data_IF_010225184531
#
_entry.id   IF_010225184531
#
_cell.length_a   1.000
_cell.length_b   1.000
_cell.length_c   1.000
_cell.angle_alpha   90.00
_cell.angle_beta   90.00
_cell.angle_gamma   90.00
#
_symmetry.space_group_name_H-M   'P 1'
#
loop_
_entity.id
_entity.type
_entity.pdbx_description
1 polymer ?
#
# COMPACT_ATOMS: atom_id res chain seq x y z
N UNK A 1 -36.75 -38.98 27.14
CA UNK A 1 -35.54 -39.32 26.87
C UNK A 1 -34.64 -38.82 26.13
N UNK A 2 -33.87 -37.90 26.56
CA UNK A 2 -32.68 -37.34 25.98
C UNK A 2 -31.56 -38.13 24.85
N UNK A 3 -31.77 -38.16 23.68
CA UNK A 3 -30.50 -39.12 23.23
C UNK A 3 -29.78 -38.20 22.47
N UNK A 4 -28.12 -38.21 23.07
CA UNK A 4 -26.78 -38.08 22.87
C UNK A 4 -26.60 -38.37 21.22
N UNK A 5 -26.27 -37.61 20.52
CA UNK A 5 -25.84 -38.02 18.95
C UNK A 5 -24.52 -37.85 18.91
N UNK A 6 -23.91 -38.40 18.59
CA UNK A 6 -22.35 -38.60 18.22
C UNK A 6 -21.74 -39.49 17.09
N UNK A 7 -20.69 -39.03 16.68
CA UNK A 7 -20.10 -39.98 15.76
C UNK A 7 -19.98 -41.71 15.96
N UNK A 8 -20.07 -41.85 17.23
CA UNK A 8 -19.98 -43.76 17.70
C UNK A 8 -21.30 -43.75 17.84
N UNK A 9 -22.35 -43.40 16.83
CA UNK A 9 -23.87 -43.19 17.41
C UNK A 9 -24.38 -43.17 16.23
N UNK A 10 -25.09 -42.14 15.93
CA UNK A 10 -26.50 -41.80 15.10
C UNK A 10 -25.41 -40.91 14.07
N UNK A 11 -24.65 -40.03 14.49
CA UNK A 11 -23.89 -39.08 13.31
C UNK A 11 -22.70 -39.67 12.37
N UNK A 12 -22.90 -40.83 11.82
CA UNK A 12 -21.80 -41.50 11.70
C UNK A 12 -20.86 -41.24 10.35
N UNK A 13 -21.49 -40.05 9.60
CA UNK A 13 -20.85 -39.91 8.18
C UNK A 13 -19.52 -38.32 8.98
N UNK A 14 -20.20 -38.62 10.45
CA UNK A 14 -19.18 -37.00 10.57
C UNK A 14 -17.61 -37.86 10.21
N UNK A 15 -16.72 -36.86 9.20
CA UNK A 15 -15.44 -37.50 9.46
C UNK A 15 -14.65 -36.55 10.85
N UNK A 16 -15.00 -37.91 11.58
CA UNK A 16 -14.08 -37.17 12.98
C UNK A 16 -12.50 -37.17 12.95
N UNK A 17 -12.09 -38.36 12.16
CA UNK A 17 -10.58 -38.34 12.27
C UNK A 17 -9.75 -37.30 12.27
N UNK A 18 -10.79 -36.62 10.83
CA UNK A 18 -10.00 -34.97 10.41
C UNK A 18 -10.89 -34.10 11.44
N UNK A 19 -11.88 -33.94 11.48
CA UNK A 19 -12.93 -33.10 12.34
C UNK A 19 -12.61 -32.98 13.77
N UNK A 20 -12.13 -33.78 14.42
CA UNK A 20 -12.15 -33.81 15.83
C UNK A 20 -12.46 -32.32 16.91
N UNK A 21 -11.50 -31.86 16.51
CA UNK A 21 -12.00 -30.36 16.95
C UNK A 21 -12.31 -29.25 16.07
N UNK A 22 -13.68 -29.63 16.39
CA UNK A 22 -14.42 -28.32 15.68
C UNK A 22 -14.68 -26.99 16.67
N UNK A 23 -13.96 -25.83 15.51
CA UNK A 23 -14.03 -24.41 16.66
C UNK A 23 -15.30 -23.72 16.39
N UNK A 24 -16.24 -23.80 15.37
CA UNK A 24 -16.45 -22.67 14.82
C UNK A 24 -18.33 -23.48 14.23
N UNK A 25 -19.32 -23.27 14.24
CA UNK A 25 -20.69 -23.54 13.71
C UNK A 25 -21.45 -22.59 13.50
N UNK A 26 -21.49 -22.48 12.19
CA UNK A 26 -22.85 -21.35 11.44
C UNK A 26 -23.79 -22.01 10.08
N UNK A 27 -24.46 -21.00 9.63
CA UNK A 27 -25.10 -21.57 8.79
C UNK A 27 -24.93 -20.10 8.00
N UNK A 28 -25.21 -20.29 6.38
CA UNK A 28 -25.45 -19.41 5.33
C UNK A 28 -27.16 -19.44 4.85
N UNK A 29 -27.20 -18.02 3.87
CA UNK A 29 -28.33 -17.46 2.97
C UNK A 29 -28.99 -18.67 2.21
N UNK A 30 -28.13 -20.31 1.72
CA UNK A 30 -28.30 -21.40 1.42
C UNK A 30 -28.67 -21.97 1.75
N UNK A 31 -29.43 -22.61 2.86
CA UNK A 31 -29.32 -23.49 3.89
C UNK A 31 -28.46 -24.40 3.54
N UNK A 32 -26.76 -23.81 4.00
CA UNK A 32 -25.66 -24.96 4.21
C UNK A 32 -25.25 -24.45 5.95
N UNK A 33 -25.07 -25.83 6.65
CA UNK A 33 -24.18 -25.14 8.04
C UNK A 33 -22.79 -25.68 7.38
N UNK A 34 -22.47 -24.24 8.09
CA UNK A 34 -20.59 -24.41 7.92
C UNK A 34 -20.00 -25.19 9.27
N UNK A 35 -19.17 -25.60 9.17
CA UNK A 35 -18.33 -26.23 10.71
C UNK A 35 -16.58 -25.81 10.18
N UNK A 36 -16.50 -24.99 10.64
CA UNK A 36 -14.74 -24.41 11.17
C UNK A 36 -14.07 -25.87 12.13
N UNK A 37 -12.81 -26.06 11.59
CA UNK A 37 -12.02 -27.32 12.14
C UNK A 37 -10.34 -26.37 12.20
N UNK A 38 -9.91 -27.28 13.10
CA UNK A 38 -8.35 -27.22 13.15
C UNK A 38 -7.65 -28.12 11.55
N UNK A 39 -8.52 -28.95 11.46
CA UNK A 39 -7.98 -29.46 9.81
C UNK A 39 -9.07 -29.06 8.48
N UNK A 40 -9.33 -28.16 8.71
CA UNK A 40 -10.67 -27.66 7.21
C UNK A 40 -11.88 -27.46 7.70
N UNK A 41 -12.45 -27.15 6.55
CA UNK A 41 -14.03 -27.13 7.09
C UNK A 41 -14.54 -27.80 6.45
N UNK A 42 -16.08 -28.19 7.06
CA UNK A 42 -17.15 -28.67 6.67
C UNK A 42 -18.39 -28.00 6.11
N UNK A 43 -19.17 -28.35 5.12
CA UNK A 43 -20.50 -27.64 4.78
C UNK A 43 -21.54 -28.92 4.79
N UNK A 44 -22.86 -28.67 5.03
CA UNK A 44 -23.70 -29.89 4.37
C UNK A 44 -24.81 -29.07 4.77
N UNK A 45 -26.33 -29.69 4.42
CA UNK A 45 -27.57 -28.71 3.62
C UNK A 45 -28.09 -29.22 5.35
N UNK A 46 -28.88 -27.82 6.00
CA UNK A 46 -29.74 -27.98 7.09
C UNK A 46 -30.84 -28.75 7.18
N UNK A 47 -31.71 -28.84 5.73
CA UNK A 47 -32.79 -29.79 5.48
C UNK A 47 -32.59 -31.47 5.97
N UNK A 48 -31.82 -32.17 6.46
CA UNK A 48 -31.58 -33.52 6.69
C UNK A 48 -32.75 -33.79 7.92
N UNK A 49 -33.37 -35.32 7.62
CA UNK A 49 -34.47 -35.20 8.17
C UNK A 49 -33.83 -36.44 9.85
N UNK A 50 -32.86 -36.66 9.20
CA UNK A 50 -32.12 -38.13 10.21
C UNK A 50 -30.22 -38.00 10.12
N UNK A 51 -29.81 -37.83 11.29
CA UNK A 51 -28.14 -37.68 11.18
C UNK A 51 -27.23 -37.88 10.57
N UNK A 52 -28.25 -39.78 9.92
CA UNK A 52 -26.96 -40.74 9.19
C UNK A 52 -27.40 -40.22 8.26
N UNK A 53 -28.39 -39.60 7.53
CA UNK A 53 -28.71 -38.65 5.80
C UNK A 53 -27.51 -37.49 5.44
N UNK A 54 -26.87 -36.91 6.65
CA UNK A 54 -26.07 -35.91 6.55
C UNK A 54 -24.83 -36.43 5.11
N UNK A 55 -24.76 -35.57 4.63
CA UNK A 55 -23.35 -35.86 3.56
C UNK A 55 -22.48 -35.11 4.26
N UNK A 56 -21.85 -34.77 4.14
CA UNK A 56 -20.23 -33.66 4.83
C UNK A 56 -19.87 -33.76 3.52
N UNK A 57 -19.55 -32.29 3.04
CA UNK A 57 -18.10 -31.99 2.47
C UNK A 57 -17.44 -31.91 3.20
N UNK A 58 -16.01 -32.03 2.95
CA UNK A 58 -14.90 -31.58 3.39
C UNK A 58 -13.89 -30.77 2.84
N UNK A 59 -13.38 -29.41 2.76
CA UNK A 59 -12.91 -28.55 2.15
C UNK A 59 -11.31 -28.38 2.93
N UNK A 60 -10.09 -28.77 2.53
CA UNK A 60 -8.97 -28.81 3.12
C UNK A 60 -7.80 -28.27 2.49
N UNK A 61 -6.80 -27.44 2.76
CA UNK A 61 -5.78 -27.39 1.60
C UNK A 61 -5.25 -28.20 0.90
N UNK A 62 -5.20 -28.24 -0.50
CA UNK A 62 -4.44 -28.88 -1.35
C UNK A 62 -3.05 -28.22 -1.64
N UNK A 63 -1.74 -29.09 -1.62
CA UNK A 63 -0.48 -28.42 -2.10
C UNK A 63 -0.64 -28.28 -3.46
N UNK A 64 -0.08 -26.80 -3.67
CA UNK A 64 0.15 -26.70 -5.07
C UNK A 64 -1.41 -25.87 -5.90
N UNK A 65 -2.56 -26.10 -5.12
CA UNK A 65 -4.13 -25.59 -5.88
C UNK A 65 -4.39 -24.05 -4.89
N UNK A 66 -4.65 -23.54 -6.06
CA UNK A 66 -4.30 -21.88 -5.68
C UNK A 66 -5.91 -21.73 -5.37
N UNK A 67 -6.77 -22.87 -5.35
CA UNK A 67 -8.41 -22.26 -5.78
C UNK A 67 -9.12 -23.34 -4.30
N UNK A 68 -8.20 -23.18 -3.59
CA UNK A 68 -9.13 -24.29 -2.22
C UNK A 68 -8.40 -23.56 -1.16
N UNK A 69 -8.89 -23.83 0.34
CA UNK A 69 -8.34 -23.40 1.28
C UNK A 69 -6.58 -23.15 1.48
N UNK A 70 -6.65 -21.46 2.16
CA UNK A 70 -4.73 -21.77 2.17
C UNK A 70 -4.59 -22.32 3.17
N UNK A 71 -5.41 -22.52 4.22
CA UNK A 71 -4.89 -23.43 5.56
C UNK A 71 -6.11 -23.88 6.25
N UNK A 72 -5.94 -25.00 6.72
CA UNK A 72 -7.01 -26.00 7.33
C UNK A 72 -7.38 -25.61 8.45
N UNK A 73 -6.45 -24.66 9.24
CA UNK A 73 -7.21 -24.06 10.47
C UNK A 73 -7.98 -23.06 10.49
N UNK A 74 -9.18 -23.09 10.47
CA UNK A 74 -10.47 -22.52 10.47
C UNK A 74 -11.19 -22.52 11.35
N UNK A 75 -10.93 -21.03 12.34
CA UNK A 75 -11.26 -20.87 13.67
C UNK A 75 -12.47 -20.12 13.69
N UNK A 76 -13.31 -19.66 12.39
CA UNK A 76 -14.64 -18.52 12.37
C UNK A 76 -14.65 -18.32 10.74
N UNK A 77 -16.17 -18.94 10.78
CA UNK A 77 -16.72 -18.72 9.68
C UNK A 77 -17.78 -17.95 9.57
N UNK A 78 -17.65 -16.81 9.00
CA UNK A 78 -18.82 -15.06 8.77
C UNK A 78 -19.46 -15.65 7.21
N UNK A 79 -20.60 -15.86 7.63
CA UNK A 79 -21.63 -15.20 6.40
C UNK A 79 -22.22 -13.82 6.22
N UNK A 80 -21.66 -13.14 5.48
CA UNK A 80 -21.84 -12.25 5.64
C UNK A 80 -23.42 -11.33 4.84
N UNK A 81 -24.47 -10.18 5.00
CA UNK A 81 -25.53 -9.77 4.76
C UNK A 81 -25.85 -10.01 3.82
N UNK A 82 -24.58 -10.16 2.88
CA UNK A 82 -24.88 -10.10 1.08
C UNK A 82 -24.59 -11.27 0.64
N UNK A 83 -24.63 -12.82 1.68
CA UNK A 83 -25.09 -13.95 1.42
C UNK A 83 -23.49 -14.51 1.10
N UNK A 84 -22.36 -13.49 1.52
CA UNK A 84 -20.94 -13.94 0.84
C UNK A 84 -20.60 -14.98 2.07
N UNK A 85 -19.51 -15.82 1.76
CA UNK A 85 -18.99 -16.80 2.98
C UNK A 85 -17.66 -16.41 3.28
N UNK A 86 -16.88 -16.28 4.46
CA UNK A 86 -15.72 -16.12 4.40
C UNK A 86 -15.16 -17.01 5.45
N UNK A 87 -13.89 -17.55 5.60
CA UNK A 87 -13.44 -18.66 6.31
C UNK A 87 -12.13 -17.89 6.84
N UNK A 88 -11.91 -17.49 8.02
CA UNK A 88 -10.74 -16.87 8.26
C UNK A 88 -10.26 -18.05 9.43
N UNK A 89 -8.96 -17.90 9.12
CA UNK A 89 -8.20 -19.02 9.40
C UNK A 89 -6.90 -18.84 10.10
N UNK A 90 -6.11 -19.42 11.05
CA UNK A 90 -5.07 -19.00 11.69
C UNK A 90 -3.42 -19.92 10.57
N UNK A 91 -3.14 -18.93 10.20
CA UNK A 91 -1.59 -18.59 9.13
C UNK A 91 -2.38 -18.88 8.01
N UNK A 92 -3.01 -18.55 7.41
CA UNK A 92 -3.64 -18.77 5.61
C UNK A 92 -4.25 -17.69 5.19
N UNK A 93 -4.91 -16.32 6.41
CA UNK A 93 -5.59 -15.23 6.25
C UNK A 93 -7.27 -15.54 6.28
N UNK A 94 -7.75 -14.68 4.83
CA UNK A 94 -9.31 -14.76 4.92
C UNK A 94 -9.34 -15.36 3.48
N UNK A 95 -10.41 -16.54 3.64
CA UNK A 95 -10.58 -17.04 2.50
C UNK A 95 -12.17 -16.84 2.06
N UNK A 96 -12.25 -16.34 0.87
CA UNK A 96 -13.93 -16.13 0.17
C UNK A 96 -13.89 -17.45 -0.52
N UNK A 97 -15.61 -17.82 -0.45
CA UNK A 97 -15.99 -19.01 -1.08
C UNK A 97 -16.48 -18.45 -2.26
N UNK A 98 -15.77 -18.92 -3.84
CA UNK A 98 -16.09 -18.00 -4.54
C UNK A 98 -17.33 -18.93 -5.48
N UNK A 99 -17.15 -20.05 -5.66
CA UNK A 99 -18.15 -20.89 -6.12
C UNK A 99 -18.55 -22.45 -5.43
N UNK A 100 -19.73 -22.95 -5.22
CA UNK A 100 -19.75 -24.25 -5.24
C UNK A 100 -20.40 -25.01 -5.55
N UNK A 101 -20.23 -26.38 -5.81
CA UNK A 101 -21.53 -27.00 -7.13
C UNK A 101 -22.24 -27.55 -6.07
N UNK A 102 -23.25 -28.53 -6.50
CA UNK A 102 -24.26 -29.46 -6.36
C UNK A 102 -23.25 -30.71 -5.56
N UNK A 103 -22.21 -31.00 -5.80
CA UNK A 103 -21.52 -32.20 -5.42
C UNK A 103 -20.33 -32.00 -4.40
N UNK A 104 -20.58 -30.84 -3.64
CA UNK A 104 -19.45 -30.33 -2.71
C UNK A 104 -18.23 -29.93 -3.28
N UNK A 105 -18.01 -29.99 -4.14
CA UNK A 105 -16.81 -29.46 -4.74
C UNK A 105 -16.93 -27.46 -4.54
N UNK A 106 -15.79 -26.86 -4.17
CA UNK A 106 -15.78 -25.67 -3.58
C UNK A 106 -14.40 -24.42 -3.94
N UNK A 107 -14.40 -23.55 -4.82
CA UNK A 107 -13.37 -22.74 -5.15
C UNK A 107 -13.65 -21.32 -3.84
N UNK A 108 -11.95 -21.13 -3.25
CA UNK A 108 -11.70 -20.16 -2.99
C UNK A 108 -10.58 -19.40 -3.09
N UNK A 109 -11.16 -18.10 -3.00
CA UNK A 109 -10.01 -16.80 -3.06
C UNK A 109 -9.32 -16.63 -2.01
N UNK A 110 -8.00 -16.31 -1.40
CA UNK A 110 -7.88 -16.22 -0.31
C UNK A 110 -7.10 -14.96 0.12
N UNK A 111 -6.88 -14.13 0.80
CA UNK A 111 -6.79 -12.99 1.11
C UNK A 111 -4.96 -13.10 2.05
N UNK A 112 -4.18 -12.69 1.85
CA UNK A 112 -3.16 -12.73 2.72
C UNK A 112 -2.38 -11.25 3.04
N UNK A 113 -0.99 -11.62 3.73
CA UNK A 113 -0.14 -10.50 3.74
C UNK A 113 0.18 -9.92 2.68
N UNK A 114 0.42 -10.99 1.18
CA UNK A 114 0.70 -10.62 0.06
C UNK A 114 -0.44 -9.30 -0.50
N UNK A 115 -1.85 -9.40 -0.08
CA UNK A 115 -3.06 -8.61 -0.27
C UNK A 115 -3.43 -7.45 0.07
N UNK A 116 -2.83 -7.38 1.32
CA UNK A 116 -2.45 -6.00 2.18
C UNK A 116 -3.20 -6.47 3.53
N UNK A 117 -3.57 -7.93 4.05
CA UNK A 117 -3.58 -8.51 5.98
C UNK A 117 -2.45 -7.55 6.44
N UNK A 118 -2.15 -7.26 7.83
CA UNK A 118 -1.15 -7.03 8.53
C UNK A 118 -0.52 -8.47 9.13
N UNK A 119 -1.82 -9.84 9.43
CA UNK A 119 -0.93 -11.08 9.52
C UNK A 119 -1.72 -12.17 8.75
N UNK A 120 -1.04 -13.00 8.47
CA UNK A 120 -1.98 -14.24 8.22
C UNK A 120 -3.13 -14.96 8.95
N UNK A 121 -2.13 -14.95 10.39
CA UNK A 121 -3.14 -15.21 11.64
C UNK A 121 -4.23 -14.38 11.99
N UNK A 122 -5.31 -14.98 11.87
CA UNK A 122 -6.85 -14.23 12.19
C UNK A 122 -7.06 -14.57 13.12
N UNK A 123 -7.68 -13.56 14.40
CA UNK A 123 -8.15 -14.08 15.67
C UNK A 123 -9.78 -13.60 15.95
N UNK A 124 -10.22 -12.87 15.06
CA UNK A 124 -11.67 -13.24 15.19
C UNK A 124 -12.40 -11.66 13.98
N UNK A 125 -13.61 -12.34 13.67
CA UNK A 125 -13.84 -11.20 12.18
C UNK A 125 -15.48 -11.49 12.40
N UNK A 126 -15.91 -9.96 12.55
CA UNK A 126 -17.41 -9.00 12.80
C UNK A 126 -17.90 -8.46 10.94
N UNK A 127 -19.02 -8.39 10.39
CA UNK A 127 -19.26 -7.59 9.52
C UNK A 127 -19.83 -6.07 10.11
N UNK A 128 -19.30 -5.28 9.90
CA UNK A 128 -20.31 -3.98 10.23
C UNK A 128 -21.49 -3.84 9.64
N UNK A 129 -22.29 -2.76 10.00
CA UNK A 129 -23.22 -2.27 9.06
C UNK A 129 -23.33 -1.67 7.84
N UNK A 130 -22.17 -1.66 7.52
CA UNK A 130 -22.19 -1.54 5.83
C UNK A 130 -21.61 -2.56 4.81
N UNK A 131 -21.25 -3.57 5.56
CA UNK A 131 -20.98 -4.86 4.88
C UNK A 131 -19.16 -4.63 4.61
N UNK A 132 -18.52 -4.12 5.82
CA UNK A 132 -16.81 -4.56 5.71
C UNK A 132 -17.30 -5.43 6.43
N UNK A 133 -15.86 -5.96 7.15
CA UNK A 133 -15.49 -7.37 7.73
C UNK A 133 -14.20 -6.42 8.24
N UNK A 134 -14.35 -6.66 10.10
CA UNK A 134 -13.35 -6.09 10.74
C UNK A 134 -12.74 -7.67 11.30
N UNK A 135 -11.48 -7.50 10.94
CA UNK A 135 -10.54 -8.58 11.46
C UNK A 135 -9.72 -8.14 12.36
N UNK A 136 -9.54 -8.76 13.69
CA UNK A 136 -8.34 -8.54 14.29
C UNK A 136 -7.86 -9.82 14.13
N UNK A 137 -6.11 -9.58 14.03
CA UNK A 137 -4.91 -10.12 13.84
C UNK A 137 -3.57 -10.14 15.03
N UNK A 138 -2.99 -11.13 14.75
CA UNK A 138 -1.68 -10.78 15.32
C UNK A 138 -0.82 -9.70 15.26
N UNK A 139 -1.06 -9.00 14.40
CA UNK A 139 -0.35 -7.68 14.20
C UNK A 139 -1.47 -6.78 14.06
N UNK A 140 -2.35 -6.20 14.57
CA UNK A 140 -3.64 -5.53 14.86
C UNK A 140 -5.13 -5.67 14.42
N UNK A 141 -5.92 -4.80 13.78
CA UNK A 141 -7.12 -4.54 13.30
C UNK A 141 -7.32 -4.39 12.15
N UNK A 142 -7.95 -5.02 11.00
CA UNK A 142 -8.44 -5.15 9.70
C UNK A 142 -9.20 -4.37 9.53
N UNK A 143 -9.77 -3.50 8.71
CA UNK A 143 -11.49 -3.55 7.81
C UNK A 143 -11.09 -3.99 6.55
N UNK A 144 -11.48 -4.83 6.46
CA UNK A 144 -11.49 -5.23 4.62
C UNK A 144 -12.99 -4.66 3.55
N UNK A 145 -12.55 -3.99 2.63
CA UNK A 145 -13.57 -4.01 1.99
C UNK A 145 -13.98 -4.74 1.53
N UNK A 146 -14.89 -5.83 0.77
CA UNK A 146 -15.31 -6.67 0.07
C UNK A 146 -15.33 -6.04 -1.25
N UNK A 147 -16.04 -4.80 -1.73
CA UNK A 147 -16.11 -4.30 -2.73
C UNK A 147 -15.28 -3.88 -3.84
N UNK A 148 -14.26 -3.31 -2.70
CA UNK A 148 -12.76 -2.97 -3.62
C UNK A 148 -11.16 -3.67 -3.35
N UNK A 149 -11.89 -5.42 -2.82
CA UNK A 149 -10.73 -6.17 -2.31
C UNK A 149 -9.68 -5.49 -1.70
N UNK A 150 -10.09 -4.63 -0.49
CA UNK A 150 -8.83 -3.90 0.04
C UNK A 150 -8.96 -3.67 1.10
N UNK A 151 -7.55 -3.62 2.19
CA UNK A 151 -7.73 -3.70 3.79
C UNK A 151 -7.24 -2.32 4.15
N UNK A 152 -7.85 -1.73 5.51
CA UNK A 152 -7.49 -0.71 5.90
C UNK A 152 -6.88 -1.53 7.66
N UNK A 153 -5.59 -0.68 7.16
CA UNK A 153 -4.70 -1.72 8.56
C UNK A 153 -5.32 -0.53 9.81
N UNK A 154 -4.98 -1.21 11.32
CA UNK A 154 -4.96 -0.19 12.38
C UNK A 154 -3.85 -1.18 13.37
N UNK A 155 -2.54 -0.54 13.82
CA UNK A 155 -1.82 -0.93 14.56
C UNK A 155 -1.76 -0.38 15.88
N UNK A 156 -0.55 -0.46 16.56
CA UNK A 156 -0.37 -0.36 17.73
C UNK A 156 -0.52 1.50 18.24
N UNK A 157 -0.13 1.81 17.07
CA UNK A 157 0.40 3.38 16.96
C UNK A 157 -1.33 4.13 17.13
N UNK A 158 -2.14 3.32 16.37
CA UNK A 158 -3.58 3.85 16.29
C UNK A 158 -4.27 3.41 17.67
N UNK A 159 -4.27 2.87 18.14
CA UNK A 159 -4.02 2.08 19.98
C UNK A 159 -3.85 2.65 20.79
N UNK A 160 -2.69 3.68 20.67
CA UNK A 160 -1.84 4.46 21.36
C UNK A 160 -0.86 3.34 22.08
N UNK A 161 -0.76 2.06 21.94
CA UNK A 161 0.02 1.23 22.30
C UNK A 161 -0.48 -0.35 22.05
N UNK A 162 0.39 -1.54 22.17
CA UNK A 162 0.55 -3.05 21.85
C UNK A 162 -1.05 -3.17 22.29
N UNK A 163 -2.17 -3.69 21.35
CA UNK A 163 -3.26 -4.58 21.64
C UNK A 163 -2.67 -5.77 21.23
N UNK A 164 -3.28 -7.00 22.32
CA UNK A 164 -2.74 -8.22 21.97
C UNK A 164 -4.75 -8.79 21.56
N UNK A 165 -4.85 -9.30 20.89
CA UNK A 165 -6.46 -9.55 20.78
C UNK A 165 -6.40 -11.35 21.03
N UNK A 166 -7.76 -11.46 21.01
CA UNK A 166 -8.04 -13.10 21.65
C UNK A 166 -8.77 -13.32 21.02
N UNK A 167 -8.51 -15.29 20.68
CA UNK A 167 -9.12 -15.57 19.91
C UNK A 167 -10.62 -16.28 19.29
N UNK A 168 -11.20 -15.70 18.53
CA UNK A 168 -13.11 -15.93 18.80
C UNK A 168 -14.01 -15.12 19.57
N UNK A 169 -13.13 -13.80 19.85
CA UNK A 169 -14.00 -13.05 21.21
C UNK A 169 -14.24 -11.77 19.99
N UNK A 170 -15.33 -11.84 19.58
CA UNK A 170 -15.70 -10.68 18.90
C UNK A 170 -16.96 -10.50 18.95
N UNK A 171 -17.67 -9.41 19.07
CA UNK A 171 -19.54 -9.26 18.91
C UNK A 171 -19.55 -8.27 18.21
N UNK A 172 -20.84 -8.94 17.29
CA UNK A 172 -21.54 -7.28 17.00
C UNK A 172 -22.46 -6.68 17.62
N UNK A 173 -22.58 -5.44 18.14
CA UNK A 173 -23.81 -4.47 19.10
C UNK A 173 -24.61 -3.90 18.10
N UNK A 174 -26.01 -4.06 17.49
CA UNK A 174 -26.98 -3.28 16.83
C UNK A 174 -26.67 -2.85 15.75
N UNK A 175 -25.40 -3.57 14.80
CA UNK A 175 -25.39 -2.95 13.84
C UNK A 175 -24.05 -1.73 13.83
N UNK A 176 -24.11 -1.09 14.99
CA UNK A 176 -23.36 0.56 14.92
C UNK A 176 -21.94 0.36 15.96
N UNK A 177 -21.60 -0.90 16.50
CA UNK A 177 -20.94 -0.76 17.96
C UNK A 177 -20.10 -2.25 17.49
N UNK A 178 -18.67 -2.62 17.41
CA UNK A 178 -18.25 -3.60 17.58
C UNK A 178 -17.23 -4.15 18.71
N UNK A 179 -17.30 -4.91 19.41
CA UNK A 179 -16.43 -5.51 20.34
C UNK A 179 -15.42 -6.66 19.72
N UNK A 180 -14.03 -6.05 20.19
CA UNK A 180 -12.59 -7.25 20.09
C UNK A 180 -12.66 -7.64 21.96
N UNK A 181 -12.44 -8.85 21.93
CA UNK A 181 -11.35 -9.12 23.09
C UNK A 181 -10.23 -9.31 22.55
N UNK A 182 -9.23 -8.84 24.25
CA UNK A 182 -8.20 -8.63 24.19
C UNK A 182 -7.40 -8.97 25.42
N UNK A 183 -6.19 -9.31 25.84
CA UNK A 183 -5.65 -9.71 26.81
C UNK A 183 -5.61 -8.89 27.65
N UNK A 184 -6.14 -7.67 27.78
CA UNK A 184 -6.51 -6.55 28.94
C UNK A 184 -7.97 -6.11 28.94
N UNK A 185 -8.52 -6.59 28.60
CA UNK A 185 -10.08 -6.63 28.28
C UNK A 185 -10.46 -6.38 26.99
N UNK A 186 -11.16 -5.26 26.71
CA UNK A 186 -12.17 -4.91 25.56
C UNK A 186 -12.09 -3.73 25.06
N UNK A 187 -11.46 -4.27 23.49
CA UNK A 187 -11.63 -2.62 22.25
C UNK A 187 -12.92 -2.53 22.10
N UNK A 188 -13.78 -1.64 22.15
CA UNK A 188 -14.94 -1.39 21.17
C UNK A 188 -15.04 -0.29 20.05
N UNK A 189 -15.90 0.21 18.99
CA UNK A 189 -15.37 1.12 18.33
C UNK A 189 -16.86 1.24 17.79
N UNK A 190 -17.16 2.80 16.98
CA UNK A 190 -18.40 2.45 15.66
C UNK A 190 -17.25 2.04 14.76
N UNK A 191 -17.64 1.46 13.67
CA UNK A 191 -16.96 1.75 12.44
C UNK A 191 -17.32 2.70 11.68
N UNK A 192 -18.34 3.58 11.43
CA UNK A 192 -18.46 4.79 10.71
C UNK A 192 -17.88 6.23 11.19
N UNK A 193 -17.89 5.75 12.50
CA UNK A 193 -16.49 7.23 12.89
C UNK A 193 -15.39 6.88 12.53
N UNK A 194 -15.11 5.43 12.34
CA UNK A 194 -13.42 5.48 12.20
C UNK A 194 -13.31 5.73 10.52
N UNK A 195 -12.67 7.11 10.08
CA UNK A 195 -12.16 7.71 8.75
C UNK A 195 -11.20 8.15 9.05
N UNK A 196 -10.01 7.48 7.98
CA UNK A 196 -8.97 8.67 7.26
C UNK A 196 -9.02 9.64 7.37
N UNK A 197 -8.12 10.44 8.03
CA UNK A 197 -7.80 12.21 7.97
C UNK A 197 -8.05 12.27 6.30
N UNK A 198 -9.14 13.67 6.40
CA UNK A 198 -8.70 14.52 4.93
C UNK A 198 -7.83 15.31 5.00
N UNK A 199 -7.06 15.48 6.21
CA UNK A 199 -6.02 16.77 6.19
C UNK A 199 -4.95 16.43 5.47
N UNK A 200 -4.63 17.90 4.49
CA UNK A 200 -3.57 18.06 3.66
C UNK A 200 -2.14 18.93 4.08
N UNK A 201 -1.49 18.31 4.21
CA UNK A 201 -0.39 19.17 5.03
C UNK A 201 0.10 19.58 3.84
N UNK A 202 0.91 20.97 4.10
CA UNK A 202 1.76 22.41 2.97
C UNK A 202 2.90 21.25 3.42
N UNK A 203 3.79 21.33 1.73
CA UNK A 203 4.60 20.51 1.49
C UNK A 203 5.64 22.30 1.50
N UNK A 204 6.88 21.83 2.30
CA UNK A 204 7.92 23.14 2.52
C UNK A 204 9.06 22.50 1.76
N UNK A 205 10.00 23.49 1.27
CA UNK A 205 11.30 22.84 0.64
C UNK A 205 12.27 23.01 1.80
N UNK A 206 13.23 22.12 2.40
CA UNK A 206 14.43 22.95 2.87
C UNK A 206 15.92 22.52 2.31
N UNK A 207 16.62 22.20 2.27
CA UNK A 207 18.08 22.55 2.17
C UNK A 207 18.26 21.92 0.47
N UNK A 208 18.98 23.20 -0.01
CA UNK A 208 19.75 22.96 -1.49
C UNK A 208 21.04 22.33 -1.01
N UNK A 209 21.86 21.18 -1.53
CA UNK A 209 22.59 20.61 -1.63
C UNK A 209 23.42 20.96 -3.54
N UNK A 210 24.57 21.57 -3.84
CA UNK A 210 25.00 21.21 -4.90
C UNK A 210 26.50 20.61 -4.95
N UNK A 211 26.82 19.49 -5.08
CA UNK A 211 27.78 18.86 -5.60
C UNK A 211 28.00 18.47 -4.06
N UNK A 212 26.87 18.25 -3.32
CA UNK A 212 26.93 17.37 -2.19
C UNK A 212 27.33 18.42 -0.94
N UNK A 213 27.53 20.01 -1.31
CA UNK A 213 27.51 20.78 -0.15
C UNK A 213 26.59 21.36 0.05
N UNK A 214 26.16 22.52 1.29
CA UNK A 214 25.20 23.00 1.37
C UNK A 214 24.58 24.42 1.17
N UNK A 215 24.07 24.97 0.85
CA UNK A 215 24.00 25.99 -0.35
C UNK A 215 22.98 26.99 0.89
N UNK A 216 24.12 27.55 1.54
CA UNK A 216 23.59 28.68 2.59
C UNK A 216 23.04 30.02 2.78
N UNK A 217 21.86 30.03 2.43
CA UNK A 217 21.20 31.32 1.87
C UNK A 217 21.24 32.90 2.72
N UNK A 218 21.15 33.99 1.77
CA UNK A 218 21.87 34.90 2.41
C UNK A 218 23.28 35.65 2.15
N UNK A 219 24.31 34.97 2.12
CA UNK A 219 25.27 35.08 2.36
C UNK A 219 26.02 35.88 0.83
N UNK A 220 26.87 36.49 0.98
CA UNK A 220 27.54 37.15 -0.01
C UNK A 220 28.38 35.93 -1.54
N UNK A 221 27.72 35.73 -2.47
CA UNK A 221 28.19 34.56 -3.37
C UNK A 221 27.06 33.51 -3.65
N UNK A 222 26.22 33.59 -2.40
CA UNK A 222 25.65 32.01 -2.27
C UNK A 222 24.16 32.19 -3.85
N UNK A 223 23.81 31.21 -4.72
CA UNK A 223 22.80 30.87 -5.10
C UNK A 223 21.43 31.00 -4.80
N UNK A 224 21.06 31.00 -3.30
CA UNK A 224 20.24 31.47 -2.55
C UNK A 224 20.16 33.08 -1.71
N UNK A 225 19.36 33.62 -2.04
CA UNK A 225 19.25 35.40 -1.56
C UNK A 225 18.53 35.25 -0.31
N UNK A 226 17.76 33.57 -0.14
CA UNK A 226 16.19 33.23 1.09
C UNK A 226 16.24 32.02 1.28
N UNK A 227 15.49 31.78 1.66
CA UNK A 227 15.61 30.22 2.15
C UNK A 227 15.13 29.61 0.88
N UNK A 228 15.07 28.46 0.57
CA UNK A 228 14.53 27.51 -1.04
C UNK A 228 13.22 27.45 -0.59
N UNK A 229 12.86 27.21 0.21
CA UNK A 229 11.12 27.37 0.73
C UNK A 229 10.63 28.96 -0.02
N UNK A 230 11.31 29.83 0.29
CA UNK A 230 10.75 31.20 -0.15
C UNK A 230 10.98 31.33 -1.51
N UNK A 231 12.35 30.67 -2.41
CA UNK A 231 12.66 31.06 -3.61
C UNK A 231 11.76 30.49 -4.65
N UNK A 232 10.82 31.64 -5.07
CA UNK A 232 10.51 31.13 -6.51
C UNK A 232 10.84 30.53 -7.96
N UNK A 233 11.82 31.05 -8.30
CA UNK A 233 12.69 30.29 -9.17
C UNK A 233 14.38 30.31 -8.82
N UNK A 234 14.60 29.12 -9.10
CA UNK A 234 16.34 28.91 -8.97
C UNK A 234 17.09 28.72 -9.97
N UNK A 235 17.52 29.60 -10.18
CA UNK A 235 18.62 29.86 -11.39
C UNK A 235 20.03 29.01 -11.18
N UNK A 236 20.58 28.24 -11.65
CA UNK A 236 21.86 27.57 -11.97
C UNK A 236 22.35 27.52 -12.76
N UNK A 237 23.79 27.65 -13.06
CA UNK A 237 24.55 27.45 -14.38
C UNK A 237 25.38 26.07 -14.66
N UNK A 238 25.82 25.81 -15.78
CA UNK A 238 26.14 24.48 -16.13
C UNK A 238 27.40 24.04 -15.50
N UNK A 239 27.31 24.80 -14.38
CA UNK A 239 29.18 23.56 -13.43
C UNK A 239 28.07 23.32 -12.44
N UNK A 240 27.13 23.60 -12.01
CA UNK A 240 26.24 23.34 -10.88
C UNK A 240 25.31 21.33 -11.41
N UNK A 241 26.54 20.66 -11.55
CA UNK A 241 26.48 19.28 -11.92
C UNK A 241 25.22 18.46 -11.29
N UNK A 242 25.46 18.90 -9.73
CA UNK A 242 24.70 17.86 -8.92
C UNK A 242 23.75 18.93 -8.19
N UNK A 243 22.31 18.50 -8.80
CA UNK A 243 21.63 19.37 -7.13
C UNK A 243 20.67 18.52 -7.08
N UNK A 244 20.83 18.71 -5.07
CA UNK A 244 19.99 17.81 -4.18
C UNK A 244 18.68 18.79 -3.33
N UNK A 245 17.54 18.57 -3.47
CA UNK A 245 16.97 19.14 -3.05
C UNK A 245 16.08 18.55 -1.33
N UNK A 246 15.91 18.87 -0.97
CA UNK A 246 15.04 18.13 0.63
C UNK A 246 13.76 19.63 0.33
N UNK A 247 12.85 17.89 1.00
CA UNK A 247 11.26 18.86 1.23
C UNK A 247 10.89 17.72 2.34
N UNK A 248 9.85 18.30 3.30
CA UNK A 248 8.84 17.93 4.10
C UNK A 248 7.14 18.56 4.23
N UNK A 249 6.35 17.74 4.22
CA UNK A 249 5.08 17.74 4.25
C UNK A 249 5.13 17.83 6.07
N UNK A 250 4.21 18.71 5.95
CA UNK A 250 4.08 19.30 8.36
C UNK A 250 2.60 18.48 8.17
N UNK A 251 2.84 17.56 8.30
CA UNK A 251 2.32 16.58 9.04
C UNK A 251 2.55 16.22 10.25
N UNK A 252 2.49 16.50 11.95
CA UNK A 252 2.97 16.69 12.98
C UNK A 252 2.31 15.37 13.89
N UNK A 253 1.24 14.54 13.16
CA UNK A 253 0.68 13.27 14.06
C UNK A 253 1.89 12.48 14.03
N UNK A 254 1.82 11.30 12.55
CA UNK A 254 3.01 10.20 12.41
C UNK A 254 3.92 11.27 11.29
N UNK A 255 4.48 11.45 11.38
CA UNK A 255 5.72 12.31 10.16
C UNK A 255 6.07 11.16 9.69
N UNK A 256 6.62 10.07 9.98
CA UNK A 256 7.50 8.94 9.39
C UNK A 256 6.59 8.32 8.86
N UNK A 257 4.98 8.40 8.68
CA UNK A 257 4.88 7.60 8.06
C UNK A 257 3.80 8.23 6.20
N UNK A 258 4.86 10.00 6.01
CA UNK A 258 4.21 10.71 5.11
C UNK A 258 5.21 9.89 4.28
N UNK A 259 4.47 9.65 2.82
CA UNK A 259 5.12 9.21 1.71
C UNK A 259 5.25 10.17 0.82
N UNK A 260 6.21 10.81 -0.10
CA UNK A 260 6.70 10.88 -0.97
C UNK A 260 6.52 10.82 -2.38
N UNK A 261 6.04 11.59 -3.64
CA UNK A 261 6.06 11.63 -4.73
C UNK A 261 6.83 12.88 -5.35
N UNK A 262 8.07 12.94 -6.18
CA UNK A 262 8.46 13.86 -6.77
C UNK A 262 8.51 14.13 -8.45
N UNK A 263 8.49 15.08 -8.88
CA UNK A 263 9.52 14.95 -10.55
C UNK A 263 9.71 15.82 -10.83
N UNK A 264 10.71 16.39 -12.08
CA UNK A 264 11.26 17.41 -12.43
C UNK A 264 10.43 17.32 -13.70
N UNK A 265 9.30 18.01 -14.31
CA UNK A 265 9.04 18.67 -15.48
C UNK A 265 9.78 19.20 -16.27
N UNK A 266 10.01 18.80 -17.60
CA UNK A 266 11.11 18.71 -18.44
C UNK A 266 11.92 17.75 -18.50
N UNK A 267 12.25 16.57 -17.77
CA UNK A 267 13.26 15.79 -17.67
C UNK A 267 12.69 14.16 -17.21
N UNK A 268 11.77 14.31 -16.18
CA UNK A 268 11.02 13.03 -16.00
C UNK A 268 10.06 12.96 -16.43
N UNK A 269 9.61 11.67 -16.75
CA UNK A 269 8.38 11.02 -17.59
C UNK A 269 7.43 11.07 -16.85
N UNK A 270 7.64 10.31 -15.56
CA UNK A 270 6.08 9.83 -14.42
C UNK A 270 7.21 10.39 -13.40
N UNK A 271 5.81 10.31 -12.40
CA UNK A 271 6.16 10.47 -10.70
C UNK A 271 7.14 9.51 -10.50
N UNK A 272 8.33 10.11 -9.77
CA UNK A 272 9.01 9.25 -8.75
C UNK A 272 8.59 8.90 -7.57
N UNK A 273 7.88 7.75 -7.11
CA UNK A 273 7.55 7.18 -5.85
C UNK A 273 8.58 6.74 -4.75
N UNK A 274 8.75 7.44 -4.20
CA UNK A 274 10.27 7.00 -3.16
C UNK A 274 9.56 6.86 -1.59
N UNK A 275 8.68 6.38 -1.39
CA UNK A 275 8.14 6.05 0.24
C UNK A 275 8.50 7.47 0.88
N UNK A 276 9.07 7.07 2.13
CA UNK A 276 9.69 8.16 2.89
C UNK A 276 10.79 8.93 2.55
N UNK A 277 11.23 8.50 1.78
CA UNK A 277 12.31 9.61 1.42
C UNK A 277 12.32 10.98 0.81
N UNK A 278 12.79 11.75 1.36
CA UNK A 278 12.68 13.11 1.52
C UNK A 278 13.59 13.82 0.80
N UNK A 279 14.03 13.64 -0.19
CA UNK A 279 15.33 14.37 -1.20
C UNK A 279 15.08 13.89 -2.39
N UNK A 280 15.58 14.96 -3.63
CA UNK A 280 15.47 13.94 -5.10
C UNK A 280 17.13 14.71 -5.32
N UNK A 281 17.62 14.41 -5.51
CA UNK A 281 18.78 14.29 -6.34
C UNK A 281 18.81 14.01 -8.10
N UNK A 282 19.27 15.36 -8.46
CA UNK A 282 19.30 15.22 -10.12
C UNK A 282 21.09 15.37 -10.59
N UNK A 283 21.22 14.92 -11.64
CA UNK A 283 23.10 14.57 -12.07
C UNK A 283 22.69 15.40 -13.76
N UNK A 284 23.68 16.17 -14.13
CA UNK A 284 24.04 16.49 -15.30
C UNK A 284 23.01 17.12 -15.70
N UNK A 285 22.02 17.81 -15.37
CA UNK A 285 20.38 18.62 -16.13
C UNK A 285 20.51 19.34 -17.11
N UNK A 286 20.50 19.08 -18.46
CA UNK A 286 21.00 19.64 -19.66
C UNK A 286 20.44 21.37 -19.38
N UNK A 287 20.77 21.95 -20.53
CA UNK A 287 20.36 23.72 -20.11
C UNK A 287 18.84 23.89 -20.21
N UNK A 288 18.30 24.41 -19.78
CA UNK A 288 16.75 24.37 -19.81
C UNK A 288 15.54 24.90 -18.63
N UNK A 289 14.51 25.31 -18.58
CA UNK A 289 13.61 25.96 -17.96
C UNK A 289 12.85 24.11 -17.23
N UNK A 290 12.47 23.95 -16.17
CA UNK A 290 12.38 23.07 -15.45
C UNK A 290 11.23 23.24 -14.36
N UNK A 291 10.36 22.73 -13.89
CA UNK A 291 9.61 22.71 -12.47
C UNK A 291 9.33 21.57 -12.26
N UNK A 292 10.82 21.52 -10.76
CA UNK A 292 10.20 20.27 -9.59
C UNK A 292 8.73 20.55 -9.04
N UNK A 293 8.04 19.64 -9.13
CA UNK A 293 6.88 19.18 -8.34
C UNK A 293 7.02 18.05 -7.34
N UNK A 294 6.63 18.06 -6.18
CA UNK A 294 6.59 17.56 -5.29
C UNK A 294 5.27 17.37 -4.62
N UNK A 295 4.52 15.95 -4.31
CA UNK A 295 3.59 16.04 -3.25
C UNK A 295 3.38 14.38 -2.39
N UNK A 296 2.37 14.54 -1.40
CA UNK A 296 3.00 14.13 -0.17
C UNK A 296 1.43 13.11 -0.33
N UNK A 297 1.27 12.11 1.00
CA UNK A 297 0.06 11.71 1.84
C UNK A 297 0.05 12.69 3.29
N UNK A 298 -1.07 12.29 3.61
CA UNK A 298 -1.07 12.92 4.75
C UNK A 298 -0.44 11.69 5.96
N UNK A 299 -0.75 12.11 7.69
CA UNK A 299 -0.16 11.09 8.09
C UNK A 299 -0.58 9.17 8.19
N UNK A 300 -1.90 9.64 7.77
CA UNK A 300 -2.98 8.02 7.69
C UNK A 300 -2.54 7.78 6.15
N UNK A 301 -1.35 8.11 5.60
CA UNK A 301 -1.01 7.38 3.95
C UNK A 301 -2.24 7.93 2.87
N UNK A 302 -2.90 8.64 2.79
CA UNK A 302 -3.97 9.18 1.96
C UNK A 302 -3.37 10.54 0.99
N UNK A 303 -2.78 10.13 -0.14
CA UNK A 303 -2.65 10.66 -1.10
C UNK A 303 -3.67 11.80 -1.29
N UNK A 304 -3.57 13.20 -1.32
CA UNK A 304 -3.85 14.68 -1.05
C UNK A 304 -3.14 15.68 -2.20
N UNK A 305 -4.02 16.42 -2.51
CA UNK A 305 -3.86 17.19 -3.27
C UNK A 305 -3.50 18.59 -2.76
N UNK A 306 -1.93 18.11 -2.27
CA UNK A 306 -0.75 19.08 -1.56
C UNK A 306 0.44 19.60 -2.72
N UNK A 307 0.37 19.75 -4.29
CA UNK A 307 1.46 20.09 -4.61
C UNK A 307 1.94 20.97 -4.65
N UNK A 308 3.46 20.59 -4.62
CA UNK A 308 4.67 21.94 -4.18
C UNK A 308 5.22 22.06 -5.25
N UNK A 309 5.36 23.39 -5.93
CA UNK A 309 6.32 23.60 -7.37
C UNK A 309 7.67 24.43 -6.76
N UNK A 310 8.62 24.08 -7.30
CA UNK A 310 9.63 25.06 -7.94
C UNK A 310 10.40 25.36 -9.38
N UNK A 311 10.35 26.52 -10.10
CA UNK A 311 10.71 26.44 -11.06
C UNK A 311 12.22 26.09 -11.43
N UNK A 312 12.94 26.13 -12.12
CA UNK A 312 14.21 25.64 -12.23
C UNK A 312 14.87 26.23 -13.26
N UNK A 313 16.22 26.62 -13.51
CA UNK A 313 16.62 27.45 -15.19
C UNK A 313 18.21 27.03 -15.08
N UNK A 314 18.48 25.81 -15.79
CA UNK A 314 19.74 25.57 -15.90
C UNK A 314 20.42 26.51 -17.12
N UNK A 315 21.17 27.53 -16.97
CA UNK A 315 21.71 27.83 -18.02
C UNK A 315 23.13 27.88 -18.44
N UNK A 316 23.21 28.18 -19.95
CA UNK A 316 24.02 26.99 -20.91
C UNK A 316 25.52 27.20 -20.67
N UNK A 317 26.42 26.48 -20.97
CA UNK A 317 27.90 26.86 -20.70
C UNK A 317 28.00 27.56 -21.67
N UNK A 318 29.67 28.46 -21.50
CA UNK A 318 29.91 29.77 -21.99
C UNK A 318 30.18 29.11 -23.79
N UNK A 319 30.31 27.82 -23.98
CA UNK A 319 30.39 27.33 -25.29
C UNK A 319 29.56 26.99 -26.24
N UNK A 320 28.02 27.33 -25.78
CA UNK A 320 26.72 27.21 -26.15
C UNK A 320 26.39 28.51 -26.36
N UNK A 321 26.91 29.70 -25.88
CA UNK A 321 26.51 31.14 -26.28
C UNK A 321 26.73 31.34 -27.80
N UNK A 322 26.20 32.37 -28.21
CA UNK A 322 25.90 33.40 -29.61
C UNK A 322 27.50 33.95 -29.59
N UNK A 323 28.07 34.21 -28.64
CA UNK A 323 29.46 34.38 -28.75
C UNK A 323 30.63 34.01 -29.05
N UNK A 324 30.21 32.51 -28.27
CA UNK A 324 30.89 31.52 -28.75
C UNK A 324 30.94 30.81 -30.11
N UNK A 325 29.56 31.16 -30.29
CA UNK A 325 29.15 30.57 -31.63
C UNK A 325 30.25 31.30 -32.76
N UNK A 326 29.95 32.73 -32.51
CA UNK A 326 30.91 33.97 -33.15
C UNK A 326 32.71 33.78 -33.00
N UNK A 327 32.83 33.25 -32.08
CA UNK A 327 34.15 32.71 -32.03
C UNK A 327 34.34 31.79 -32.73
N UNK A 328 33.81 30.44 -32.52
CA UNK A 328 33.81 29.83 -33.71
C UNK A 328 33.70 29.88 -35.13
N UNK A 329 32.76 30.63 -35.59
CA UNK A 329 32.97 31.33 -37.31
C UNK A 329 33.97 31.82 -37.09
N UNK A 330 34.71 33.10 -36.20
CA UNK A 330 35.64 33.90 -36.98
C UNK A 330 36.70 33.19 -36.79
N UNK A 331 37.21 32.07 -35.80
CA UNK A 331 38.33 31.26 -36.02
C UNK A 331 38.19 30.03 -36.90
N UNK A 332 36.80 29.74 -37.60
CA UNK A 332 36.74 29.14 -38.55
C UNK A 332 37.22 29.86 -40.15
N UNK A 333 37.03 31.16 -40.57
CA UNK A 333 36.90 31.94 -41.06
C UNK A 333 38.84 32.21 -41.30
N UNK A 334 39.41 32.01 -40.18
CA UNK A 334 40.40 32.54 -40.08
C UNK A 334 41.61 31.64 -40.35
N UNK A 335 41.41 30.15 -40.15
CA UNK A 335 41.88 28.47 -40.52
C UNK A 335 41.53 28.80 -42.59
N UNK A 336 39.98 29.24 -42.49
CA UNK A 336 39.96 28.92 -44.12
C UNK A 336 40.96 30.23 -44.77
N UNK A 337 41.02 30.89 -44.57
CA UNK A 337 41.89 32.50 -45.11
C UNK A 337 43.50 32.29 -45.06
N UNK A 338 43.59 31.65 -44.00
CA UNK A 338 44.90 30.99 -43.85
C UNK A 338 45.46 30.00 -44.88
N UNK A 339 44.44 28.74 -44.88
CA UNK A 339 44.41 27.83 -46.02
C UNK A 339 44.50 28.13 -47.30
N UNK A 340 43.81 29.11 -47.65
CA UNK A 340 43.62 29.94 -49.12
C UNK A 340 44.98 30.83 -49.38
N UNK A 341 45.07 31.63 -48.61
CA UNK A 341 46.89 32.19 -48.39
C UNK A 341 47.95 31.15 -48.96
N UNK A 342 47.86 30.42 -47.84
CA UNK A 342 49.29 29.18 -48.19
C UNK A 342 48.87 28.59 -49.58
N UNK A 343 47.64 28.21 -50.06
CA UNK A 343 47.24 27.89 -51.05
C UNK A 343 47.91 28.50 -52.60
N UNK A 344 47.51 29.80 -52.13
CA UNK A 344 47.66 31.02 -53.27
C UNK A 344 49.26 31.30 -53.29
N UNK A 345 50.44 31.38 -51.74
CA UNK A 345 51.36 31.55 -51.89
C UNK A 345 52.14 30.02 -52.66
N UNK A 346 51.70 29.39 -52.46
CA UNK A 346 52.00 27.50 -52.54
C UNK A 346 51.65 27.80 -54.98
N UNK A 347 50.39 28.59 -55.51
CA UNK A 347 50.60 28.65 -56.54
C UNK A 347 51.41 29.76 -57.27
N UNK A 348 52.04 30.55 -56.52
CA UNK A 348 52.79 31.88 -56.92
C UNK A 348 54.29 31.57 -57.04
N UNK A 349 54.79 30.78 -56.50
CA UNK A 349 55.61 30.10 -56.06
C UNK A 349 56.06 28.54 -57.01
N UNK A 350 55.12 28.30 -57.78
CA UNK A 350 54.92 27.42 -59.25
C UNK A 350 55.00 28.62 -60.51
#
# INVERSE_FOLDING_TARGET
>A
KYVFISSRNNLKGFPYDRCYRVRHITSDKKGNIWVGSSDGALSFKEDFKDPESIVFHLYARIPDDMNCLSNNNVYRIVTTSQGEVYLATFGGGLNRLVSMNGEGGAVFKSYTVKNGLPSDILLSVEEDGAGNLWISTENGLSKFIPSEQRFENYNERDFGGKIRFEEGTSLNLSSSTLLFGTSRGMLYFEPEHIKKSNYVPSIVFGTLKISNQEVIPGVSGSLLRQSLDNTEHLVLSHKENIVTLSFAALDMIYPENIRYAYRLHGFDKEWNYVDKQRTATYTNLPKGDYVFQVKSTNSDGVWVENERSLRITIQPSFWETAWAMAIYILAFLLILFSGVYILFTIYRLK
#
